data_IF_103121908816
#
_entry.id   IF_103121908816
#
_cell.length_a   1.000
_cell.length_b   1.000
_cell.length_c   1.000
_cell.angle_alpha   90.00
_cell.angle_beta   90.00
_cell.angle_gamma   90.00
#
_symmetry.space_group_name_H-M   'P 1'
#
loop_
_entity.id
_entity.type
_entity.pdbx_description
1 polymer ?
#
# COMPACT_ATOMS: atom_id res chain seq x y z
N UNK A 1 -53.70 17.20 -18.00
CA UNK A 1 -52.69 17.33 -19.38
C UNK A 1 -52.53 18.72 -19.28
N UNK A 2 -51.11 18.35 -19.16
CA UNK A 2 -50.02 17.72 -19.71
C UNK A 2 -48.60 17.79 -19.08
N UNK A 3 -47.74 17.34 -18.48
CA UNK A 3 -46.56 17.70 -18.09
C UNK A 3 -45.42 17.91 -19.36
N UNK A 4 -44.66 19.33 -18.89
CA UNK A 4 -43.31 19.28 -19.64
C UNK A 4 -42.66 18.25 -19.26
N UNK A 5 -42.10 17.16 -20.27
CA UNK A 5 -40.65 16.56 -20.51
C UNK A 5 -39.77 17.29 -20.63
N UNK A 6 -38.89 16.74 -19.77
CA UNK A 6 -37.86 17.54 -19.87
C UNK A 6 -36.56 17.24 -20.87
N UNK A 7 -36.01 18.13 -21.25
CA UNK A 7 -35.08 18.53 -22.69
C UNK A 7 -33.73 17.46 -22.67
N UNK A 8 -33.92 16.00 -22.99
CA UNK A 8 -33.22 15.35 -23.73
C UNK A 8 -32.13 15.59 -24.14
N UNK A 9 -30.78 16.52 -23.49
CA UNK A 9 -29.69 16.77 -24.34
C UNK A 9 -28.94 15.66 -24.00
N UNK A 10 -28.53 14.65 -24.68
CA UNK A 10 -27.94 14.28 -25.25
C UNK A 10 -27.12 14.65 -26.41
N UNK A 11 -25.86 15.66 -26.03
CA UNK A 11 -24.85 16.26 -26.84
C UNK A 11 -24.06 14.64 -27.66
N UNK A 12 -24.15 14.48 -28.89
CA UNK A 12 -23.91 13.50 -29.36
C UNK A 12 -21.81 13.04 -29.28
N UNK A 13 -21.64 12.53 -28.74
CA UNK A 13 -20.09 11.91 -28.04
C UNK A 13 -19.88 11.55 -29.53
N UNK A 14 -18.51 11.84 -30.15
CA UNK A 14 -17.63 11.54 -31.37
C UNK A 14 -16.58 11.22 -31.01
N UNK A 15 -15.72 10.70 -31.71
CA UNK A 15 -14.55 10.02 -31.69
C UNK A 15 -13.51 11.03 -32.05
N UNK A 16 -12.34 11.09 -31.35
CA UNK A 16 -11.43 11.74 -31.53
C UNK A 16 -10.46 10.86 -32.60
N UNK A 17 -10.54 11.60 -34.09
CA UNK A 17 -9.72 10.66 -34.70
C UNK A 17 -8.41 10.92 -34.83
N UNK A 18 -7.90 12.29 -35.04
CA UNK A 18 -6.79 12.81 -34.64
C UNK A 18 -6.01 11.94 -33.59
N UNK A 19 -6.72 11.56 -32.14
CA UNK A 19 -5.97 11.61 -31.16
C UNK A 19 -5.99 9.89 -31.43
N UNK A 20 -6.73 9.10 -31.96
CA UNK A 20 -6.68 8.09 -32.23
C UNK A 20 -5.20 7.43 -33.31
N UNK A 21 -5.42 8.32 -33.81
CA UNK A 21 -4.26 8.37 -35.21
C UNK A 21 -3.16 8.65 -34.38
N UNK A 22 -2.54 9.49 -33.53
CA UNK A 22 -1.13 9.80 -33.11
C UNK A 22 -0.94 8.60 -32.20
N UNK A 23 -2.02 8.18 -31.37
CA UNK A 23 -1.97 6.98 -30.41
C UNK A 23 -1.60 5.96 -30.89
N UNK A 24 -1.94 5.33 -31.82
CA UNK A 24 -1.94 4.06 -32.74
C UNK A 24 -0.91 4.36 -33.59
N UNK A 25 -0.47 5.19 -33.91
CA UNK A 25 1.50 5.49 -34.25
C UNK A 25 2.43 5.42 -33.04
N UNK A 26 1.96 5.96 -31.71
CA UNK A 26 2.89 5.80 -30.59
C UNK A 26 3.05 4.28 -30.05
N UNK A 27 2.08 3.46 -30.37
CA UNK A 27 1.42 2.12 -29.69
C UNK A 27 2.01 1.14 -31.15
N UNK A 28 2.07 1.93 -31.98
CA UNK A 28 2.67 0.81 -33.36
C UNK A 28 2.02 -0.03 -33.80
N UNK A 29 0.62 0.39 -33.86
CA UNK A 29 -0.29 -0.76 -34.43
C UNK A 29 -0.47 -0.42 -35.68
N UNK A 30 -0.41 -1.37 -36.49
CA UNK A 30 -1.36 -1.31 -37.97
C UNK A 30 -2.12 -0.88 -38.42
N UNK A 31 -2.41 -0.75 -39.99
CA UNK A 31 -3.86 -0.37 -40.22
C UNK A 31 -4.61 -1.60 -39.71
N UNK A 32 -4.67 -3.36 -40.37
CA UNK A 32 -4.86 -4.26 -40.34
C UNK A 32 -5.70 -4.33 -38.92
N UNK A 33 -4.14 -4.38 -37.83
CA UNK A 33 -4.61 -4.35 -36.38
C UNK A 33 -5.88 -3.67 -35.97
N UNK A 34 -6.15 -2.49 -36.22
CA UNK A 34 -7.06 -0.98 -36.30
C UNK A 34 -8.05 -1.70 -36.68
N UNK A 35 -7.97 -2.13 -37.91
CA UNK A 35 -9.04 -2.45 -38.58
C UNK A 35 -10.18 -3.95 -38.02
N UNK A 36 -8.61 -4.75 -37.52
CA UNK A 36 -9.32 -6.30 -36.45
C UNK A 36 -10.08 -6.06 -35.48
N UNK A 37 -9.37 -4.68 -34.58
CA UNK A 37 -10.08 -4.09 -33.06
C UNK A 37 -11.16 -3.51 -33.70
N UNK A 38 -11.68 -2.44 -34.44
CA UNK A 38 -12.99 -1.84 -34.46
C UNK A 38 -13.56 -2.42 -35.60
N UNK A 39 -13.44 -3.60 -36.69
CA UNK A 39 -14.04 -3.86 -37.78
C UNK A 39 -14.52 -3.27 -38.95
N UNK A 40 -13.53 -1.94 -38.88
CA UNK A 40 -13.93 -0.48 -39.63
C UNK A 40 -12.48 -0.22 -40.37
N UNK A 41 -12.20 -0.77 -41.89
CA UNK A 41 -11.26 0.12 -41.88
C UNK A 41 -11.11 1.05 -41.87
N UNK A 42 -9.76 1.74 -41.31
CA UNK A 42 -8.87 3.02 -41.03
C UNK A 42 -9.30 3.73 -42.08
N UNK A 43 -9.44 3.95 -43.14
CA UNK A 43 -10.13 4.28 -44.24
C UNK A 43 -11.09 5.18 -44.51
N UNK A 44 -12.18 4.66 -43.61
CA UNK A 44 -13.78 4.72 -43.33
C UNK A 44 -14.23 4.94 -41.92
N UNK A 45 -13.27 5.80 -41.27
CA UNK A 45 -12.90 5.88 -39.63
C UNK A 45 -13.76 7.36 -39.54
N UNK A 46 -13.39 8.21 -40.73
CA UNK A 46 -13.66 9.88 -40.28
C UNK A 46 -15.89 9.35 -41.36
N UNK A 47 -16.29 8.51 -41.71
CA UNK A 47 -17.66 8.55 -42.11
C UNK A 47 -18.30 7.23 -41.08
N UNK A 48 -17.51 6.28 -40.98
CA UNK A 48 -18.18 5.04 -40.17
C UNK A 48 -17.96 4.79 -38.96
N UNK A 49 -16.59 5.83 -38.01
CA UNK A 49 -16.21 5.33 -36.73
C UNK A 49 -17.30 6.36 -35.83
N UNK A 50 -18.40 5.75 -35.30
CA UNK A 50 -19.23 6.33 -34.54
C UNK A 50 -18.94 5.60 -32.95
N UNK A 51 -19.39 6.20 -31.65
CA UNK A 51 -19.51 5.57 -30.62
C UNK A 51 -20.85 4.92 -30.95
N UNK A 52 -21.94 4.78 -31.53
CA UNK A 52 -23.02 3.76 -31.89
C UNK A 52 -22.99 2.64 -32.98
N UNK A 53 -21.84 2.79 -34.07
CA UNK A 53 -21.49 1.96 -34.57
C UNK A 53 -20.40 0.51 -34.05
N UNK A 54 -19.66 0.94 -32.93
CA UNK A 54 -18.71 0.37 -31.93
C UNK A 54 -19.24 -0.43 -31.41
N UNK A 55 -19.06 -1.50 -30.75
CA UNK A 55 -19.54 -2.12 -29.55
C UNK A 55 -18.91 -1.89 -28.30
N UNK A 56 -19.40 -1.62 -27.09
CA UNK A 56 -18.66 -1.62 -25.63
C UNK A 56 -17.42 -2.72 -25.53
N UNK A 57 -17.32 -3.52 -25.94
CA UNK A 57 -16.37 -4.76 -26.07
C UNK A 57 -15.24 -4.47 -26.97
N UNK A 58 -15.09 -3.54 -28.13
CA UNK A 58 -14.25 -3.18 -29.80
C UNK A 58 -13.80 -1.89 -29.10
N UNK A 59 -14.57 -1.18 -27.89
CA UNK A 59 -14.03 0.28 -27.79
C UNK A 59 -13.24 0.00 -26.34
N UNK A 60 -13.37 -0.98 -25.32
CA UNK A 60 -12.36 -1.18 -24.36
C UNK A 60 -11.02 -2.15 -25.07
N UNK A 61 -11.12 -2.89 -25.83
CA UNK A 61 -10.18 -3.23 -26.72
C UNK A 61 -9.34 -2.90 -27.54
N UNK A 62 -10.05 -1.51 -28.28
CA UNK A 62 -8.93 -0.23 -28.96
C UNK A 62 -8.45 1.02 -27.64
N UNK A 63 -9.57 1.06 -26.65
CA UNK A 63 -8.67 1.28 -25.54
C UNK A 63 -7.30 1.01 -25.22
N UNK A 64 -7.88 0.03 -24.54
CA UNK A 64 -6.71 -1.02 -24.52
C UNK A 64 -5.49 -1.13 -25.00
N UNK A 65 -5.52 -1.61 -26.54
CA UNK A 65 -4.81 -1.29 -27.44
C UNK A 65 -3.95 0.05 -27.46
N UNK A 66 -4.70 1.15 -27.33
CA UNK A 66 -3.92 2.45 -27.75
C UNK A 66 -3.47 2.74 -26.11
N UNK A 67 -3.06 2.08 -25.05
CA UNK A 67 -2.97 2.11 -23.40
C UNK A 67 -3.85 3.66 -23.44
N UNK A 68 -4.73 3.57 -23.35
CA UNK A 68 -5.93 5.02 -22.46
C UNK A 68 -7.14 4.63 -22.26
N UNK A 69 -7.75 5.17 -21.41
CA UNK A 69 -8.82 4.75 -20.76
C UNK A 69 -10.04 5.04 -22.09
N UNK A 70 -11.39 4.38 -22.15
CA UNK A 70 -11.99 4.43 -23.49
C UNK A 70 -13.04 5.75 -22.97
N UNK A 71 -12.94 6.38 -21.87
CA UNK A 71 -13.36 7.79 -22.16
C UNK A 71 -12.39 8.99 -22.87
N UNK A 72 -11.49 9.04 -22.79
CA UNK A 72 -10.29 9.53 -23.82
C UNK A 72 -10.89 9.69 -25.26
N UNK A 73 -10.86 8.15 -25.70
CA UNK A 73 -11.25 7.92 -27.24
C UNK A 73 -12.52 9.18 -27.57
N UNK A 74 -13.67 9.09 -27.03
CA UNK A 74 -14.71 10.01 -26.86
C UNK A 74 -14.53 11.33 -26.94
N UNK A 75 -15.40 12.24 -27.34
CA UNK A 75 -15.16 13.81 -27.44
C UNK A 75 -16.09 14.26 -27.59
N UNK A 76 -16.84 15.51 -26.79
CA UNK A 76 -18.09 16.43 -27.30
C UNK A 76 -17.63 17.22 -27.98
N UNK A 77 -18.37 17.63 -29.16
CA UNK A 77 -17.90 18.67 -29.97
C UNK A 77 -17.14 19.83 -29.57
N UNK A 78 -17.72 20.24 -28.56
CA UNK A 78 -17.61 21.76 -28.32
C UNK A 78 -16.36 21.48 -27.10
N UNK A 79 -15.69 20.63 -26.90
CA UNK A 79 -14.51 21.05 -25.70
C UNK A 79 -13.61 21.19 -26.46
N UNK A 80 -12.76 21.73 -26.43
CA UNK A 80 -10.94 21.88 -26.42
C UNK A 80 -10.53 21.54 -26.01
N UNK A 81 -9.37 20.60 -27.12
CA UNK A 81 -8.27 19.81 -27.01
C UNK A 81 -7.87 19.81 -25.38
N UNK A 82 -8.31 19.17 -24.36
CA UNK A 82 -7.12 18.92 -23.22
C UNK A 82 -6.91 17.79 -23.47
N UNK A 83 -5.25 17.55 -23.86
CA UNK A 83 -4.89 16.14 -24.33
C UNK A 83 -4.69 14.99 -23.11
N UNK A 84 -5.13 13.67 -23.41
CA UNK A 84 -5.23 13.49 -21.69
C UNK A 84 -3.94 13.26 -21.16
N UNK A 85 -4.37 13.71 -20.06
CA UNK A 85 -3.01 14.18 -18.99
C UNK A 85 -2.53 12.72 -18.40
N UNK A 86 -1.15 12.92 -19.51
CA UNK A 86 -0.05 12.20 -19.17
C UNK A 86 0.30 12.72 -17.90
N UNK A 87 0.40 11.78 -16.69
CA UNK A 87 0.88 11.72 -15.46
C UNK A 87 1.68 12.91 -15.52
N UNK A 88 1.42 14.08 -14.71
CA UNK A 88 1.71 15.08 -15.15
C UNK A 88 3.12 15.35 -14.77
N UNK A 89 4.00 15.46 -15.22
CA UNK A 89 5.19 15.62 -15.64
C UNK A 89 6.02 16.80 -15.17
N UNK A 90 5.03 17.22 -13.37
CA UNK A 90 5.69 17.77 -12.90
C UNK A 90 7.36 17.85 -12.62
N UNK A 91 7.86 19.13 -12.23
CA UNK A 91 9.45 19.24 -12.36
C UNK A 91 9.92 17.77 -11.09
N UNK A 92 10.64 17.35 -11.13
CA UNK A 92 11.39 16.41 -10.53
C UNK A 92 11.34 16.45 -8.43
N UNK A 93 11.15 18.60 -8.70
CA UNK A 93 10.53 18.94 -7.04
C UNK A 93 9.37 19.15 -6.64
N UNK A 94 8.27 18.73 -7.59
CA UNK A 94 7.07 18.86 -7.31
C UNK A 94 7.02 17.20 -7.38
N UNK A 95 7.52 16.50 -7.77
CA UNK A 95 7.70 14.39 -7.60
C UNK A 95 7.81 14.20 -6.50
N UNK A 96 8.94 15.00 -6.00
CA UNK A 96 9.63 14.88 -4.83
C UNK A 96 9.05 15.58 -3.83
N UNK A 97 8.25 16.29 -3.53
CA UNK A 97 7.52 17.36 -2.69
C UNK A 97 6.34 16.12 -2.71
N UNK A 98 5.70 15.81 -3.67
CA UNK A 98 4.45 14.81 -3.50
C UNK A 98 5.15 13.25 -2.87
N UNK A 99 6.11 13.19 -3.09
CA UNK A 99 6.65 11.60 -2.06
C UNK A 99 6.85 11.73 -0.79
N UNK A 100 7.63 12.94 -0.32
CA UNK A 100 7.99 13.16 0.73
C UNK A 100 6.42 13.60 1.83
N UNK A 101 5.05 13.97 0.95
CA UNK A 101 4.09 14.41 1.80
C UNK A 101 3.37 12.98 2.13
N UNK A 102 3.46 11.47 1.28
CA UNK A 102 3.21 10.75 1.15
C UNK A 102 4.50 9.76 2.32
N UNK A 103 5.16 9.78 2.14
CA UNK A 103 6.22 8.79 2.86
C UNK A 103 6.80 9.69 4.33
N UNK A 104 6.55 10.71 4.03
CA UNK A 104 7.12 11.61 5.46
C UNK A 104 8.54 11.57 5.34
N UNK A 105 9.25 11.11 6.55
CA UNK A 105 10.55 10.69 6.61
C UNK A 105 11.35 9.67 6.10
N UNK A 106 11.81 9.83 5.28
CA UNK A 106 13.02 8.62 4.69
C UNK A 106 14.39 8.82 4.34
N UNK A 107 14.72 7.59 4.33
CA UNK A 107 16.16 7.79 3.54
C UNK A 107 16.67 8.72 2.26
N UNK A 108 17.79 8.92 2.11
CA UNK A 108 17.82 9.80 0.84
C UNK A 108 17.81 8.76 -0.11
N UNK A 109 18.52 7.76 0.42
CA UNK A 109 19.39 6.43 -0.65
C UNK A 109 17.68 5.17 -1.22
N UNK A 110 16.77 5.12 -0.06
CA UNK A 110 15.33 4.41 0.17
C UNK A 110 15.06 5.45 -1.34
N UNK A 111 14.85 6.86 -0.80
CA UNK A 111 13.85 7.60 -1.66
C UNK A 111 14.41 7.72 -3.23
N UNK A 112 15.49 7.66 -3.37
CA UNK A 112 16.46 7.69 -5.11
C UNK A 112 15.83 6.32 -5.57
N UNK A 113 15.69 5.14 -4.83
CA UNK A 113 15.89 4.04 -5.30
C UNK A 113 14.37 3.74 -5.37
N UNK A 114 13.37 4.19 -4.79
CA UNK A 114 12.07 3.89 -5.04
C UNK A 114 11.60 5.49 -6.27
N UNK A 115 12.07 6.00 -6.30
CA UNK A 115 12.28 6.71 -7.53
C UNK A 115 12.68 6.52 -8.55
N UNK A 116 13.39 5.76 -8.62
CA UNK A 116 14.61 5.43 -9.58
C UNK A 116 15.17 6.52 -10.09
N UNK A 117 15.68 7.05 -9.17
CA UNK A 117 16.66 8.64 -9.33
C UNK A 117 18.03 8.30 -9.15
N UNK A 118 18.64 8.68 -9.56
CA UNK A 118 20.48 8.44 -9.41
C UNK A 118 20.58 9.88 -8.26
N UNK A 119 21.77 9.51 -7.79
CA UNK A 119 21.49 10.86 -6.01
C UNK A 119 21.76 11.83 -6.19
N UNK A 120 22.13 12.48 -7.51
CA UNK A 120 22.48 13.86 -8.44
C UNK A 120 21.01 14.51 -8.85
N UNK A 121 20.15 13.68 -9.32
CA UNK A 121 19.13 14.30 -9.56
C UNK A 121 18.20 14.63 -8.31
N UNK A 122 18.50 13.57 -7.21
CA UNK A 122 17.63 13.66 -5.80
C UNK A 122 18.43 15.12 -4.95
N UNK A 123 19.46 15.12 -5.13
CA UNK A 123 19.92 16.44 -4.89
C UNK A 123 19.77 17.87 -5.76
N UNK A 124 19.56 17.74 -6.82
CA UNK A 124 19.30 18.99 -7.28
C UNK A 124 17.91 19.29 -7.14
N UNK A 125 16.81 17.66 -7.50
CA UNK A 125 15.28 18.51 -7.04
C UNK A 125 15.08 19.29 -5.64
N UNK A 126 15.88 18.43 -4.46
CA UNK A 126 15.90 18.98 -2.99
C UNK A 126 16.44 20.15 -3.09
N UNK A 127 17.38 20.94 -3.49
CA UNK A 127 18.10 21.55 -3.89
C UNK A 127 16.58 23.28 -4.50
N UNK A 128 16.03 22.90 -5.54
CA UNK A 128 14.70 23.37 -6.64
C UNK A 128 13.71 23.35 -5.03
N UNK A 129 13.51 22.17 -4.51
CA UNK A 129 12.16 22.37 -3.80
C UNK A 129 12.53 22.95 -2.39
N UNK A 130 13.74 23.29 -1.86
CA UNK A 130 13.68 23.96 -0.79
C UNK A 130 14.01 25.68 -1.23
N UNK A 131 14.56 25.88 -2.37
CA UNK A 131 14.36 27.40 -2.53
C UNK A 131 13.06 27.67 -3.00
N UNK A 132 12.15 26.88 -3.58
CA UNK A 132 10.36 26.83 -3.73
C UNK A 132 10.26 27.25 -2.93
N UNK A 133 9.84 26.22 -1.56
CA UNK A 133 9.31 26.36 -0.10
C UNK A 133 9.79 27.89 0.45
N UNK A 134 10.78 28.32 0.13
CA UNK A 134 11.34 29.56 0.69
C UNK A 134 11.18 30.59 0.08
N UNK A 135 11.10 30.63 -1.49
CA UNK A 135 10.52 32.04 -1.60
C UNK A 135 8.77 32.04 -2.22
N UNK A 136 8.48 30.85 -2.01
CA UNK A 136 7.02 30.80 -1.87
C UNK A 136 6.12 31.02 -0.14
N UNK A 137 7.00 31.15 0.53
CA UNK A 137 6.94 31.52 2.31
C UNK A 137 6.01 30.64 2.70
N UNK A 138 6.16 29.29 1.80
CA UNK A 138 5.65 28.02 2.92
C UNK A 138 5.71 28.11 4.17
N UNK A 139 4.35 27.70 4.53
CA UNK A 139 5.00 26.69 5.94
C UNK A 139 5.88 25.59 6.80
N UNK A 140 6.23 25.28 5.05
CA UNK A 140 6.94 23.89 5.21
C UNK A 140 8.74 24.03 4.87
N UNK A 141 9.30 23.29 5.51
CA UNK A 141 10.72 23.44 5.29
C UNK A 141 11.46 22.29 5.11
N UNK A 142 12.28 21.91 3.93
CA UNK A 142 12.82 20.84 3.61
C UNK A 142 14.04 20.71 4.81
N UNK A 143 13.84 19.21 4.99
CA UNK A 143 15.11 18.80 6.16
C UNK A 143 15.69 17.84 5.05
N UNK A 144 17.15 18.52 5.19
CA UNK A 144 17.90 17.15 3.95
C UNK A 144 19.46 16.78 4.79
N UNK A 145 19.00 16.03 5.72
CA UNK A 145 20.61 15.05 5.93
C UNK A 145 21.33 14.24 5.40
N UNK A 146 22.50 13.97 6.04
CA UNK A 146 22.82 12.45 5.33
C UNK A 146 21.86 11.12 5.36
N UNK A 147 21.53 11.12 6.22
CA UNK A 147 20.92 9.83 6.74
C UNK A 147 19.03 10.25 6.89
N UNK A 148 18.33 11.66 6.50
CA UNK A 148 16.91 11.63 6.09
C UNK A 148 16.74 12.90 5.49
N UNK A 149 15.48 12.49 4.73
CA UNK A 149 14.78 13.75 4.20
C UNK A 149 13.37 13.62 4.26
N UNK A 150 13.19 14.91 4.67
CA UNK A 150 11.18 15.22 5.36
C UNK A 150 11.02 16.51 4.68
N UNK A 151 9.82 16.76 4.92
CA UNK A 151 9.20 17.91 4.66
C UNK A 151 9.01 18.31 6.48
N UNK A 152 9.57 19.28 7.04
CA UNK A 152 8.96 20.01 8.50
C UNK A 152 7.81 21.01 8.17
N UNK A 153 7.46 21.79 9.54
CA UNK A 153 6.86 22.80 9.59
C UNK A 153 7.57 23.47 9.85
N UNK A 154 7.18 25.25 9.60
CA UNK A 154 8.27 26.09 10.30
C UNK A 154 8.48 26.41 11.67
N UNK A 155 9.65 26.18 11.99
CA UNK A 155 9.61 26.62 13.41
C UNK A 155 8.50 27.97 14.31
N UNK A 156 8.03 27.98 15.36
CA UNK A 156 7.27 28.87 15.57
C UNK A 156 6.06 29.05 15.39
N UNK A 157 5.61 28.68 14.24
CA UNK A 157 4.06 28.56 13.63
C UNK A 157 3.33 28.23 14.67
N UNK A 158 3.10 26.95 15.14
CA UNK A 158 2.44 26.24 16.22
C UNK A 158 2.96 26.69 17.36
N UNK A 159 1.73 27.26 18.58
CA UNK A 159 2.27 27.71 19.94
C UNK A 159 2.36 26.13 20.77
N UNK A 160 2.87 25.74 21.42
CA UNK A 160 3.33 25.00 22.18
C UNK A 160 1.77 24.41 23.03
N UNK A 161 0.58 25.26 23.46
CA UNK A 161 -0.26 24.63 23.95
C UNK A 161 -1.23 24.07 22.14
N UNK A 162 -0.80 24.59 20.94
CA UNK A 162 -1.39 23.98 20.00
C UNK A 162 -0.62 22.50 19.47
N UNK A 163 0.51 22.25 19.56
CA UNK A 163 1.25 21.71 19.69
C UNK A 163 0.87 20.61 20.25
N UNK A 164 0.75 20.53 21.82
CA UNK A 164 0.32 19.62 22.48
C UNK A 164 -1.13 19.08 22.73
N UNK A 165 -1.70 19.84 21.98
CA UNK A 165 -3.08 19.25 21.68
C UNK A 165 -3.41 18.18 20.40
N UNK A 166 -2.36 18.69 19.84
CA UNK A 166 -2.20 17.44 18.62
C UNK A 166 -1.65 16.06 19.30
N UNK A 167 -0.62 16.38 19.69
CA UNK A 167 -0.26 15.10 20.63
C UNK A 167 -1.11 14.62 21.16
N UNK A 168 -1.90 15.11 22.29
CA UNK A 168 -2.94 14.47 23.02
C UNK A 168 -4.08 14.34 22.11
N UNK A 169 -4.59 14.08 21.25
CA UNK A 169 -5.48 14.24 20.49
C UNK A 169 -4.72 13.54 19.20
N UNK A 170 -3.45 12.82 19.04
CA UNK A 170 -3.11 11.96 18.44
C UNK A 170 -3.04 12.56 16.92
N UNK A 171 -3.17 13.19 16.49
CA UNK A 171 -3.06 13.79 15.47
C UNK A 171 -0.91 14.36 14.90
N UNK A 172 -0.76 13.64 15.33
CA UNK A 172 0.94 13.88 14.45
C UNK A 172 1.47 12.42 14.32
N UNK A 173 1.94 11.88 13.04
CA UNK A 173 2.18 11.10 12.36
C UNK A 173 3.61 10.32 13.07
N UNK A 174 4.53 11.47 13.96
CA UNK A 174 5.65 10.71 14.13
C UNK A 174 5.58 10.52 16.13
N UNK A 175 4.65 10.74 16.64
CA UNK A 175 4.34 9.97 17.76
C UNK A 175 3.25 9.16 18.05
N UNK A 176 3.17 7.88 19.39
CA UNK A 176 1.49 7.47 19.47
C UNK A 176 1.31 8.90 20.46
N UNK A 177 -0.01 8.83 20.83
CA UNK A 177 0.04 9.45 22.16
C UNK A 177 0.09 8.60 22.81
N UNK A 178 -0.23 9.15 24.63
CA UNK A 178 -0.05 8.20 25.61
C UNK A 178 -1.16 6.93 25.30
N UNK A 179 -2.37 7.31 24.95
CA UNK A 179 -3.85 6.58 25.19
C UNK A 179 -3.07 5.08 24.05
N UNK A 180 -2.60 5.70 22.76
CA UNK A 180 -2.48 5.18 21.58
C UNK A 180 -1.19 4.38 21.93
N UNK A 181 -0.68 4.45 22.84
CA UNK A 181 1.08 4.08 23.25
C UNK A 181 0.66 2.84 24.27
N UNK A 182 -0.51 3.00 25.06
CA UNK A 182 -0.86 2.11 25.93
C UNK A 182 -1.86 1.07 25.54
N UNK A 183 -2.61 1.41 24.09
CA UNK A 183 -3.72 0.35 23.83
C UNK A 183 -2.23 -0.54 22.56
N UNK A 184 -1.62 0.03 22.22
CA UNK A 184 -0.51 -0.80 20.80
C UNK A 184 0.26 -1.55 22.15
N UNK A 185 1.14 -1.39 23.07
CA UNK A 185 1.39 -1.75 24.64
C UNK A 185 0.75 -3.32 24.96
N UNK A 186 -0.35 -2.84 25.07
CA UNK A 186 -1.27 -3.90 25.81
C UNK A 186 -1.86 -4.85 24.53
N UNK A 187 -2.16 -4.61 23.65
CA UNK A 187 -2.59 -5.44 22.51
C UNK A 187 -1.31 -6.23 21.86
N UNK A 188 0.16 -6.07 22.32
CA UNK A 188 1.50 -6.69 21.71
C UNK A 188 1.54 -7.59 22.87
N UNK A 189 1.10 -7.42 24.11
CA UNK A 189 1.33 -7.98 25.58
C UNK A 189 0.30 -9.04 25.89
N UNK A 190 -1.22 -8.57 24.94
CA UNK A 190 -1.83 -9.74 25.17
C UNK A 190 -1.55 -11.39 24.22
N UNK A 191 -1.13 -10.46 22.74
CA UNK A 191 -1.19 -10.93 21.71
C UNK A 191 0.06 -12.25 21.74
N UNK A 192 1.20 -11.80 22.87
CA UNK A 192 2.42 -12.81 23.30
C UNK A 192 2.62 -13.75 24.26
N UNK A 193 1.32 -12.83 25.08
CA UNK A 193 0.23 -13.89 26.32
C UNK A 193 -0.68 -14.92 25.42
N UNK A 194 -1.13 -14.93 24.55
CA UNK A 194 -2.27 -15.65 24.10
C UNK A 194 -3.62 -14.47 25.01
N UNK A 195 -3.55 -14.62 25.51
CA UNK A 195 -4.76 -13.44 25.92
C UNK A 195 -5.91 -12.63 25.42
N UNK A 196 -7.21 -13.05 25.68
CA UNK A 196 -8.09 -12.28 24.38
C UNK A 196 -7.70 -10.69 24.90
N UNK A 197 -8.06 -10.17 23.32
CA UNK A 197 -7.58 -8.86 23.28
C UNK A 197 -8.95 -7.81 23.64
N UNK A 198 -8.65 -7.15 23.95
CA UNK A 198 -9.11 -5.90 24.67
C UNK A 198 -8.53 -4.34 24.38
N UNK A 199 -9.24 -4.04 23.78
CA UNK A 199 -8.35 -2.59 23.05
C UNK A 199 -9.52 -1.96 22.79
N UNK A 200 -9.71 -0.62 24.12
CA UNK A 200 -10.80 0.31 24.23
C UNK A 200 -11.00 0.96 22.69
N UNK A 201 -12.16 1.06 22.59
CA UNK A 201 -13.43 0.74 20.95
C UNK A 201 -12.45 2.83 20.32
N UNK A 202 -12.24 3.67 21.12
CA UNK A 202 -12.37 4.92 21.10
C UNK A 202 -10.55 4.85 20.60
N UNK A 203 -9.79 4.01 20.63
CA UNK A 203 -8.20 3.50 20.17
C UNK A 203 -8.29 2.44 18.81
N UNK A 204 -9.40 2.19 18.60
CA UNK A 204 -9.54 1.17 17.17
C UNK A 204 -8.97 1.81 15.82
N UNK A 205 -9.56 2.70 15.41
CA UNK A 205 -9.74 3.65 14.45
C UNK A 205 -8.15 4.10 14.43
N UNK A 206 -8.07 4.62 15.20
CA UNK A 206 -6.28 5.21 15.49
C UNK A 206 -5.29 4.28 15.31
N UNK A 207 -5.51 3.60 16.10
CA UNK A 207 -4.33 2.12 15.73
C UNK A 207 -4.44 1.65 14.38
N UNK A 208 -5.57 1.69 13.56
CA UNK A 208 -5.73 1.57 11.94
C UNK A 208 -5.16 1.94 11.45
N UNK A 209 -5.60 3.20 11.03
CA UNK A 209 -5.06 4.83 10.71
C UNK A 209 -3.76 4.32 10.78
N UNK A 210 -2.89 3.84 11.47
CA UNK A 210 -1.29 4.05 11.98
C UNK A 210 -0.76 3.07 11.08
N UNK A 211 -2.01 1.87 10.27
CA UNK A 211 -1.18 0.75 10.37
C UNK A 211 -0.36 -0.09 11.61
N UNK A 212 -0.93 -0.02 12.67
CA UNK A 212 -0.88 -0.77 13.90
C UNK A 212 -1.44 -2.33 14.02
N UNK A 213 -2.88 -1.87 13.32
CA UNK A 213 -3.70 -3.35 13.68
C UNK A 213 -3.48 -3.85 12.23
N UNK A 214 -3.52 -5.56 12.03
CA UNK A 214 -4.51 -6.26 11.30
C UNK A 214 -5.38 -5.90 10.16
N UNK A 215 -5.30 -5.85 8.83
CA UNK A 215 -6.06 -5.24 7.77
C UNK A 215 -7.36 -5.93 8.45
N UNK A 216 -7.85 -7.15 8.55
CA UNK A 216 -8.69 -7.74 8.49
C UNK A 216 -9.10 -8.58 9.91
N UNK A 217 -10.49 -9.01 9.89
CA UNK A 217 -10.74 -9.45 11.43
C UNK A 217 -10.71 -8.59 12.81
N UNK A 218 -11.05 -9.45 13.98
CA UNK A 218 -11.05 -8.90 15.07
C UNK A 218 -9.19 -7.90 15.19
N UNK A 219 -9.63 -7.08 15.80
CA UNK A 219 -8.23 -5.75 16.51
C UNK A 219 -6.99 -6.85 17.09
N UNK A 220 -6.26 -7.17 15.99
CA UNK A 220 -4.82 -8.08 16.08
C UNK A 220 -3.64 -6.91 16.21
N UNK A 221 -2.59 -6.96 16.42
CA UNK A 221 -1.08 -6.44 16.02
C UNK A 221 -1.13 -6.48 14.54
N UNK A 222 -0.87 -5.33 13.91
CA UNK A 222 -0.22 -5.56 12.34
C UNK A 222 0.92 -7.03 12.17
N UNK A 223 0.96 -7.76 11.10
CA UNK A 223 2.08 -8.47 11.43
C UNK A 223 3.33 -8.20 10.81
N UNK A 224 3.46 -6.81 10.12
CA UNK A 224 4.82 -6.24 10.17
C UNK A 224 5.45 -5.53 11.50
N UNK A 225 4.11 -5.00 12.45
CA UNK A 225 4.76 -4.83 13.48
C UNK A 225 5.23 -5.83 14.34
N UNK A 226 4.91 -7.49 14.35
CA UNK A 226 5.59 -7.78 15.16
C UNK A 226 6.86 -8.53 14.58
N UNK A 227 6.99 -8.48 13.46
CA UNK A 227 8.26 -8.84 12.32
C UNK A 227 9.15 -8.15 12.97
N UNK A 228 8.94 -6.64 12.66
CA UNK A 228 10.23 -5.75 12.81
C UNK A 228 10.44 -5.90 15.04
N UNK A 229 9.41 -5.83 15.55
CA UNK A 229 9.86 -6.39 16.95
C UNK A 229 10.54 -7.46 17.31
N UNK A 230 10.51 -8.57 16.26
CA UNK A 230 11.05 -9.99 16.32
C UNK A 230 10.06 -10.62 17.24
N UNK A 231 8.53 -10.07 17.28
CA UNK A 231 7.97 -11.42 18.11
C UNK A 231 6.81 -12.32 17.48
N UNK A 232 6.89 -12.26 15.96
CA UNK A 232 6.46 -13.41 15.02
C UNK A 232 7.83 -13.99 14.87
N UNK A 233 8.12 -15.20 14.48
CA UNK A 233 8.88 -16.43 13.58
C UNK A 233 8.75 -15.96 12.32
N UNK A 234 9.54 -15.29 11.26
CA UNK A 234 9.32 -15.54 9.98
C UNK A 234 8.31 -15.40 8.85
N UNK A 235 7.98 -14.85 8.08
CA UNK A 235 6.64 -15.15 7.65
C UNK A 235 7.03 -16.07 6.15
N UNK A 236 7.82 -17.17 6.64
CA UNK A 236 7.74 -18.10 5.41
C UNK A 236 6.26 -18.18 5.20
N UNK A 237 5.94 -18.32 3.66
CA UNK A 237 4.91 -19.45 3.23
C UNK A 237 5.18 -20.35 2.91
N UNK A 238 4.40 -21.16 4.15
CA UNK A 238 4.05 -22.27 3.84
C UNK A 238 2.78 -22.64 3.33
N UNK A 239 2.78 -23.28 1.98
CA UNK A 239 1.48 -23.45 1.37
C UNK A 239 0.69 -24.14 2.62
N UNK A 240 -0.46 -23.87 2.37
CA UNK A 240 -1.66 -25.24 2.73
C UNK A 240 -1.34 -26.40 2.51
N UNK A 241 -1.07 -27.09 3.40
CA UNK A 241 -0.74 -28.81 3.20
C UNK A 241 -2.57 -29.01 3.38
N UNK A 242 -3.17 -29.55 2.32
CA UNK A 242 -4.61 -29.84 2.29
C UNK A 242 -4.62 -31.13 3.49
N UNK A 243 -5.95 -31.26 4.11
CA UNK A 243 -6.02 -32.58 5.02
C UNK A 243 -7.27 -32.77 4.23
N UNK A 244 -6.51 -33.73 2.96
CA UNK A 244 -7.78 -34.57 2.74
C UNK A 244 -7.83 -36.30 3.77
N UNK A 245 -9.15 -36.08 3.89
CA UNK A 245 -9.51 -37.16 5.25
C UNK A 245 -9.99 -38.07 4.71
N UNK A 246 -10.31 -39.04 5.71
CA UNK A 246 -11.41 -40.67 5.90
C UNK A 246 -10.51 -41.73 4.76
N UNK A 247 -10.31 -42.68 5.06
CA UNK A 247 -11.01 -44.00 5.78
C UNK A 247 -10.20 -45.24 6.29
N UNK A 248 -10.48 -45.70 7.42
CA UNK A 248 -9.72 -47.00 8.02
C UNK A 248 -10.58 -48.25 7.19
N UNK A 249 -9.08 -49.17 7.20
CA UNK A 249 -9.99 -50.30 7.60
C UNK A 249 -8.71 -51.52 7.87
N UNK A 250 -10.00 -52.23 9.01
CA UNK A 250 -8.69 -53.52 10.08
C UNK A 250 -8.96 -54.39 9.37
N UNK A 251 -7.89 -55.00 9.46
CA UNK A 251 -7.35 -56.68 9.86
C UNK A 251 -5.97 -57.42 10.22
N UNK A 252 -6.36 -57.66 11.44
CA UNK A 252 -5.55 -58.61 12.63
C UNK A 252 -5.77 -59.74 12.21
N UNK A 253 -4.96 -60.91 12.76
CA UNK A 253 -3.26 -61.16 13.75
C UNK A 253 -3.20 -62.42 13.60
N UNK A 254 -1.63 -62.03 13.81
CA UNK A 254 -1.24 -62.96 15.44
C UNK A 254 0.52 -62.89 15.43
N UNK A 255 0.53 -63.44 16.42
CA UNK A 255 2.12 -63.14 17.36
C UNK A 255 2.18 -64.40 17.56
N UNK A 256 3.15 -65.26 18.83
CA UNK A 256 4.57 -64.52 19.36
C UNK A 256 5.91 -65.40 18.99
N UNK A 257 7.07 -64.69 19.17
CA UNK A 257 8.20 -65.81 20.06
C UNK A 257 9.18 -64.82 20.85
N UNK A 258 9.27 -65.00 21.58
CA UNK A 258 9.67 -64.06 22.89
C UNK A 258 11.26 -64.30 23.16
N UNK A 259 12.14 -63.07 23.32
CA UNK A 259 13.16 -63.32 24.45
C UNK A 259 13.20 -61.68 24.57
N UNK A 260 13.08 -61.24 25.84
CA UNK A 260 12.85 -61.21 26.89
C UNK A 260 14.47 -60.84 27.05
N UNK A 261 14.60 -59.22 27.80
CA UNK A 261 14.93 -58.94 28.90
C UNK A 261 14.41 -57.45 29.44
N UNK A 262 14.48 -57.12 30.84
CA UNK A 262 13.80 -56.01 31.41
C UNK A 262 14.09 -56.24 32.86
N UNK A 263 14.18 -55.05 33.79
CA UNK A 263 14.30 -53.52 33.65
C UNK A 263 14.88 -53.56 35.33
N UNK A 264 15.31 -51.99 36.08
CA UNK A 264 14.62 -51.09 36.85
C UNK A 264 15.58 -49.90 36.78
N UNK A 265 15.00 -49.01 37.07
CA UNK A 265 14.96 -47.55 38.05
C UNK A 265 15.84 -48.12 39.01
N UNK A 266 16.35 -47.35 40.03
CA UNK A 266 15.87 -46.67 41.01
C UNK A 266 16.27 -45.05 41.47
N UNK A 267 15.95 -44.25 41.97
CA UNK A 267 15.97 -42.25 42.27
C UNK A 267 16.97 -42.62 43.41
N UNK A 268 16.77 -41.04 43.89
CA UNK A 268 17.69 -40.72 44.43
C UNK A 268 17.97 -41.00 45.72
N UNK A 269 19.38 -39.94 46.43
CA UNK A 269 18.69 -39.45 47.96
C UNK A 269 19.47 -37.78 47.99
N UNK A 270 18.68 -36.77 48.84
CA UNK A 270 18.68 -35.51 49.45
C UNK A 270 19.24 -35.95 50.71
N UNK A 271 19.47 -34.79 50.92
CA UNK A 271 20.30 -34.31 52.55
C UNK A 271 21.39 -35.14 53.16
N UNK A 272 22.52 -34.58 53.76
CA UNK A 272 22.66 -33.75 55.00
C UNK A 272 23.47 -33.27 55.34
N UNK A 273 23.98 -31.64 55.79
CA UNK A 273 24.52 -31.31 56.96
C UNK A 273 26.34 -31.41 56.60
N UNK A 274 26.61 -30.64 57.62
CA UNK A 274 27.92 -30.17 58.32
C UNK A 274 29.10 -30.67 58.81
N UNK A 275 30.01 -29.81 58.60
CA UNK A 275 30.59 -29.16 59.95
C UNK A 275 32.00 -28.74 59.53
N UNK A 276 32.73 -27.53 59.49
CA UNK A 276 34.02 -26.80 60.50
C UNK A 276 34.90 -26.91 59.50
N UNK A 277 35.97 -25.94 59.54
CA UNK A 277 36.12 -24.76 60.03
C UNK A 277 37.61 -24.53 60.45
N UNK A 278 38.13 -23.54 60.74
CA UNK A 278 39.28 -22.89 60.90
C UNK A 278 40.22 -22.28 59.55
N UNK A 279 40.25 -20.93 59.24
CA UNK A 279 41.65 -20.31 60.00
C UNK A 279 42.63 -20.65 59.62
N UNK A 280 43.67 -19.88 58.43
CA UNK A 280 44.75 -18.85 59.17
C UNK A 280 44.64 -18.09 57.95
#
# INVERSE_FOLDING_TARGET
>A
MTDPHPPNLQTPLAFDLPFLRARAMECRLTDDELTALTGIPTTDWDSHLTPQTLSSAALIALAHALNTPPDALLRQPDTPHNPPTQPATGPHSAVLHAALIETGRIHPDDLASALEWDPTRLKRAAAILKAHLHQANSPQRLIHTETTIHLAALPGLLTGRQLNSLYSTGHTAAALSPGEATAAADLLHRAVRGLPVDVPAAQIPRLANRRLLAPEGLPAPHPDLLFALGLAASPTTEPPLNPATIAPDDAHPRPPTALACAPRIPAPPSTRSDHQGSLT
#
